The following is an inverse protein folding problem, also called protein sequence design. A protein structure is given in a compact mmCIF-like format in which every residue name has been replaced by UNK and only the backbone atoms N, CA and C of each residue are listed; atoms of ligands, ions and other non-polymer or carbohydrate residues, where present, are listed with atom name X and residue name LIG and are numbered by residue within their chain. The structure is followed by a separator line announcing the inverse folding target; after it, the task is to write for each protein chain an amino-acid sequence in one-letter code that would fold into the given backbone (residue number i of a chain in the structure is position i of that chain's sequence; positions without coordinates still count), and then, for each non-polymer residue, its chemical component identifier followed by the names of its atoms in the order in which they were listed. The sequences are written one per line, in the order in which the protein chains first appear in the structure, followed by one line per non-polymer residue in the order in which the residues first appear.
data_IF_478229542407
#
_entry.id   IF_478229542407
#
_cell.length_a   1.000
_cell.length_b   1.000
_cell.length_c   1.000
_cell.angle_alpha   90.00
_cell.angle_beta   90.00
_cell.angle_gamma   90.00
#
_symmetry.space_group_name_H-M   'P 1'
#
loop_
_entity.id
_entity.type
_entity.pdbx_description
1 polymer ?
#
# COMPACT_ATOMS: atom_id res chain seq x y z
N UNK A 1 -14.81 -5.22 3.70
CA UNK A 1 -15.05 -6.54 2.80
C UNK A 1 -13.20 -6.81 3.34
N UNK A 2 -12.88 -8.05 3.73
CA UNK A 2 -11.51 -9.16 4.33
C UNK A 2 -11.11 -8.55 3.16
N UNK A 3 -9.54 -8.34 3.51
CA UNK A 3 -8.42 -8.34 2.22
C UNK A 3 -8.31 -9.78 2.01
N UNK A 4 -8.35 -10.67 0.87
CA UNK A 4 -8.27 -11.33 0.90
C UNK A 4 -5.77 -11.71 0.66
N UNK A 5 -5.98 -12.59 0.72
CA UNK A 5 -4.14 -13.09 0.63
C UNK A 5 -3.58 -12.49 -0.35
N UNK A 6 -4.25 -12.21 -1.53
CA UNK A 6 -3.71 -11.94 -2.70
C UNK A 6 -3.56 -10.29 -2.68
N UNK A 7 -4.47 -9.30 -1.52
CA UNK A 7 -4.12 -8.05 -1.47
C UNK A 7 -3.07 -7.79 -0.51
N UNK A 8 -3.16 -8.60 0.65
CA UNK A 8 -2.64 -8.79 1.78
C UNK A 8 -1.12 -8.70 0.99
N UNK A 9 -0.40 -9.75 0.21
CA UNK A 9 0.76 -9.87 -0.46
C UNK A 9 1.22 -8.37 -0.95
N UNK A 10 -0.01 -7.84 -2.02
CA UNK A 10 0.20 -6.95 -3.01
C UNK A 10 0.95 -5.70 -1.77
N UNK A 11 0.21 -5.25 -0.63
CA UNK A 11 0.28 -4.55 0.08
C UNK A 11 1.43 -4.92 0.84
N UNK A 12 1.86 -5.89 1.30
CA UNK A 12 2.95 -6.16 1.82
C UNK A 12 4.43 -5.87 1.05
N UNK A 13 4.21 -6.26 -0.74
CA UNK A 13 4.99 -6.09 -1.41
C UNK A 13 5.51 -4.92 -1.35
N UNK A 14 4.41 -3.65 -1.30
CA UNK A 14 4.89 -2.01 -1.65
C UNK A 14 5.01 -1.92 -0.48
N UNK A 15 4.85 -2.25 1.00
CA UNK A 15 5.20 -1.85 2.12
C UNK A 15 6.67 -2.18 2.02
N UNK A 16 7.14 -3.32 1.65
CA UNK A 16 8.67 -3.80 1.88
C UNK A 16 9.53 -2.34 0.59
N UNK A 17 8.73 -2.04 -0.19
CA UNK A 17 9.74 -1.65 -1.28
C UNK A 17 9.95 0.18 -0.79
N UNK A 18 9.11 0.14 -0.38
CA UNK A 18 8.92 1.78 0.63
C UNK A 18 10.03 1.54 1.66
N UNK A 19 10.14 0.58 2.64
CA UNK A 19 10.89 0.46 3.51
C UNK A 19 12.52 -0.06 3.02
N UNK A 20 12.52 -0.84 1.98
CA UNK A 20 13.98 -0.80 1.75
C UNK A 20 15.04 0.11 0.85
N UNK A 21 14.14 0.18 -0.31
CA UNK A 21 14.20 1.35 -1.25
C UNK A 21 14.05 2.71 -1.36
N UNK A 22 13.30 2.83 -0.33
CA UNK A 22 12.84 4.21 0.52
C UNK A 22 12.24 4.99 -0.93
N UNK A 23 11.85 3.91 -1.90
CA UNK A 23 11.13 4.78 -3.65
C UNK A 23 9.43 4.42 -3.59
N UNK A 24 8.60 5.44 -2.95
CA UNK A 24 7.28 5.26 -2.91
C UNK A 24 6.92 5.22 -4.30
N UNK A 25 7.44 5.67 -5.41
CA UNK A 25 6.86 5.63 -6.72
C UNK A 25 6.78 4.30 -7.28
N UNK A 26 7.88 3.50 -6.95
CA UNK A 26 7.32 2.32 -7.43
C UNK A 26 6.33 1.45 -6.86
N UNK A 27 6.29 1.68 -5.23
CA UNK A 27 5.15 1.19 -4.53
C UNK A 27 3.88 1.14 -5.01
N UNK A 28 3.47 2.92 -5.42
CA UNK A 28 2.80 3.69 -5.91
C UNK A 28 2.79 2.96 -6.66
N UNK A 29 3.19 2.44 -8.30
CA UNK A 29 2.89 1.97 -8.81
C UNK A 29 2.67 0.38 -9.26
N UNK A 30 2.64 -0.10 -7.91
CA UNK A 30 2.23 -1.44 -8.21
C UNK A 30 1.09 -1.66 -7.62
N UNK A 31 0.58 -0.98 -6.29
CA UNK A 31 -0.89 -0.57 -6.24
C UNK A 31 -1.56 0.04 -7.23
N UNK A 32 -1.46 0.99 -8.15
CA UNK A 32 -1.79 1.34 -9.15
C UNK A 32 -2.47 0.08 -10.02
N UNK A 33 -1.22 -0.27 -10.52
CA UNK A 33 -1.85 -1.40 -11.68
C UNK A 33 -2.12 -2.92 -10.86
N UNK A 34 -2.34 -2.79 -9.49
CA UNK A 34 -3.03 -3.88 -8.85
C UNK A 34 -4.48 -3.34 -8.87
N UNK A 35 -4.95 -2.58 -9.01
CA UNK A 35 -6.35 -1.70 -9.50
C UNK A 35 -6.36 -1.44 -7.95
N UNK A 36 -5.85 -1.34 -6.72
CA UNK A 36 -6.10 -1.35 -5.52
C UNK A 36 -6.16 0.22 -4.96
N UNK A 37 -5.68 1.19 -5.99
CA UNK A 37 -5.57 2.52 -5.03
C UNK A 37 -6.09 3.26 -4.02
N UNK A 38 -7.63 2.95 -4.16
CA UNK A 38 -8.21 3.20 -3.43
C UNK A 38 -8.98 2.10 -2.33
N UNK A 39 -8.27 1.37 -1.96
CA UNK A 39 -8.46 0.02 -0.84
C UNK A 39 -8.35 0.49 0.41
N UNK A 40 -9.17 -0.05 1.54
CA UNK A 40 -8.94 -0.26 3.16
C UNK A 40 -7.75 -1.12 3.31
N UNK A 41 -7.22 -1.01 3.93
CA UNK A 41 -5.93 -1.26 4.41
C UNK A 41 -5.99 -1.32 5.98
N UNK A 42 -6.91 -1.03 6.55
CA UNK A 42 -7.06 -0.86 8.32
C UNK A 42 -6.95 -2.64 9.20
N UNK A 43 -6.79 -3.18 8.34
CA UNK A 43 -6.63 -4.51 8.43
C UNK A 43 -4.85 -5.23 8.27
N UNK A 44 -4.34 -4.43 7.81
CA UNK A 44 -2.74 -4.32 7.83
C UNK A 44 -2.17 -3.95 9.52
N UNK A 45 -1.27 -4.66 9.56
CA UNK A 45 -0.01 -4.42 10.39
C UNK A 45 0.34 -2.66 10.59
N UNK A 46 0.41 -2.21 11.99
CA UNK A 46 0.87 -0.86 11.77
C UNK A 46 2.44 -0.14 11.53
N UNK A 47 3.42 -1.56 11.35
CA UNK A 47 4.10 -1.36 10.61
C UNK A 47 4.25 -1.14 9.24
N UNK A 48 3.20 -1.83 8.58
CA UNK A 48 3.03 -1.68 7.16
C UNK A 48 2.19 -0.47 6.63
N UNK A 49 1.18 0.03 7.27
CA UNK A 49 0.20 1.05 7.32
C UNK A 49 1.51 2.28 7.33
N UNK A 50 2.22 2.38 7.89
CA UNK A 50 3.43 3.01 8.52
C UNK A 50 4.14 3.69 7.27
N UNK A 51 4.13 2.88 6.31
CA UNK A 51 4.74 3.23 5.28
C UNK A 51 3.63 3.48 3.94
N UNK A 52 2.98 2.55 3.83
CA UNK A 52 1.72 3.38 2.75
C UNK A 52 1.01 4.38 3.18
N UNK A 53 1.71 5.17 4.40
CA UNK A 53 1.04 6.52 4.71
C UNK A 53 1.86 7.31 4.03
N UNK A 54 3.18 6.69 3.62
CA UNK A 54 3.62 7.83 2.45
C UNK A 54 3.35 7.68 1.32
N UNK A 55 2.69 6.53 0.86
CA UNK A 55 2.10 6.48 -0.21
C UNK A 55 0.66 7.37 -0.44
N UNK A 56 0.18 7.13 0.67
CA UNK A 56 -1.11 8.80 0.42
C UNK A 56 -0.74 9.73 0.67
N UNK A 57 0.13 10.31 0.12
CA UNK A 57 0.69 11.44 -0.55
C UNK A 57 1.16 12.18 -1.84
N UNK A 58 0.67 10.94 -2.29
CA UNK A 58 1.53 10.40 -3.94
C UNK A 58 0.03 10.51 -4.99
N UNK A 59 0.06 11.15 -6.18
CA UNK A 59 -0.51 11.28 -6.73
C UNK A 59 -1.31 9.93 -7.40
N UNK A 60 -2.87 10.14 -7.48
CA UNK A 60 -3.19 8.70 -7.56
C UNK A 60 -4.05 7.92 -6.73
N UNK A 61 -3.45 7.45 -5.37
CA UNK A 61 -3.33 6.97 -4.81
C UNK A 61 -4.06 7.42 -3.38
N UNK A 62 -5.25 6.85 -3.04
CA UNK A 62 -6.02 7.49 -1.67
C UNK A 62 -6.48 5.76 -0.62
N UNK A 63 -5.77 5.41 -0.27
CA UNK A 63 -5.61 3.71 0.88
C UNK A 63 -6.40 4.23 1.72
N UNK A 64 -7.62 3.68 2.38
CA UNK A 64 -8.15 4.21 3.35
C UNK A 64 -7.96 3.35 4.65
N UNK A 65 -8.17 3.44 6.08
CA UNK A 65 -8.12 3.05 7.21
C UNK A 65 -6.43 2.69 7.27
N UNK A 66 -5.68 3.95 6.66
CA UNK A 66 -4.04 4.26 7.35
C UNK A 66 -3.91 4.82 8.66
#
# INVERSE_FOLDING_TARGET
MALTDFKHGVFYAAAIVVEVHNDPTIAATIIQNAGFAEHDVSELDESDKKQLRKLNNYDGINLKGL
#
